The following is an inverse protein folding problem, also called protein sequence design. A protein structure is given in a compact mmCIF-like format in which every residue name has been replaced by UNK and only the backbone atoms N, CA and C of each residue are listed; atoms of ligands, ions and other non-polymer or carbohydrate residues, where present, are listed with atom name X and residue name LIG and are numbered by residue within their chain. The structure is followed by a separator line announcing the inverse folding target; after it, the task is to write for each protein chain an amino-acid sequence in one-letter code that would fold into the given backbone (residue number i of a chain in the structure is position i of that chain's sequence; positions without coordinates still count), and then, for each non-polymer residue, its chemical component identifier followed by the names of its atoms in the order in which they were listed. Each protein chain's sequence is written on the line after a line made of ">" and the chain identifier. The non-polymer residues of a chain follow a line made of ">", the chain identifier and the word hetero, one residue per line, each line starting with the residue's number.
data_IF_526880374345
#
_entry.id   IF_526880374345
#
_cell.length_a   1.000
_cell.length_b   1.000
_cell.length_c   1.000
_cell.angle_alpha   90.00
_cell.angle_beta   90.00
_cell.angle_gamma   90.00
#
_symmetry.space_group_name_H-M   'P 1'
#
loop_
_entity.id
_entity.type
_entity.pdbx_description
1 polymer ?
#
# COMPACT_ATOMS: atom_id res chain seq x y z
N UNK A 1 55.44 0.73 24.63
CA UNK A 1 54.52 0.71 25.71
C UNK A 1 53.61 -0.50 25.67
N UNK A 2 53.42 -1.66 26.45
CA UNK A 2 52.98 -3.22 26.62
C UNK A 2 51.69 -2.93 26.65
N UNK A 3 51.11 -3.29 25.72
CA UNK A 3 48.99 -3.67 26.09
C UNK A 3 48.97 -4.72 27.00
N UNK A 4 48.39 -4.75 28.09
CA UNK A 4 48.10 -5.91 29.05
C UNK A 4 46.77 -6.20 28.15
N UNK A 5 46.48 -7.94 27.91
CA UNK A 5 45.75 -8.70 27.92
C UNK A 5 45.27 -9.48 29.28
N UNK A 6 44.21 -9.25 29.14
CA UNK A 6 43.14 -10.34 30.30
C UNK A 6 42.12 -9.24 30.74
N UNK A 7 41.09 -9.77 30.11
CA UNK A 7 40.17 -10.47 30.92
C UNK A 7 38.96 -11.81 30.57
N UNK A 8 38.56 -12.45 30.02
CA UNK A 8 38.03 -13.25 29.54
C UNK A 8 37.27 -13.79 30.45
N UNK A 9 35.99 -13.77 30.97
CA UNK A 9 35.04 -14.35 31.60
C UNK A 9 33.69 -15.21 30.83
N UNK A 10 34.04 -15.83 30.93
CA UNK A 10 32.68 -17.19 30.47
C UNK A 10 31.61 -17.16 31.62
N UNK A 11 30.14 -16.77 31.12
CA UNK A 11 29.24 -17.56 31.67
C UNK A 11 28.12 -18.35 30.80
N UNK A 12 28.37 -19.55 31.54
CA UNK A 12 27.50 -20.61 30.95
C UNK A 12 26.71 -21.38 31.45
N UNK A 13 25.23 -21.56 30.76
CA UNK A 13 24.45 -22.07 31.31
C UNK A 13 22.99 -22.30 32.03
N UNK A 14 21.93 -22.22 31.78
CA UNK A 14 20.85 -23.56 32.46
C UNK A 14 19.87 -23.59 31.44
N UNK A 15 19.90 -24.87 30.88
CA UNK A 15 18.69 -25.27 30.14
C UNK A 15 17.59 -26.22 31.17
N UNK A 16 16.81 -25.53 31.44
CA UNK A 16 15.37 -26.97 32.20
C UNK A 16 14.85 -26.97 31.69
N UNK A 17 14.25 -28.33 31.01
CA UNK A 17 13.66 -29.12 30.11
C UNK A 17 12.06 -29.40 31.48
N UNK A 18 11.40 -29.76 31.16
CA UNK A 18 10.07 -30.02 31.40
C UNK A 18 9.57 -31.03 30.25
N UNK A 19 9.11 -32.30 31.03
CA UNK A 19 8.68 -33.48 30.32
C UNK A 19 7.08 -33.52 30.01
N UNK A 20 6.31 -33.68 29.24
CA UNK A 20 4.87 -33.91 29.11
C UNK A 20 4.33 -34.49 29.81
N UNK A 21 3.15 -34.50 30.81
CA UNK A 21 1.89 -35.41 30.96
C UNK A 21 1.11 -35.65 30.20
N UNK A 22 0.91 -36.95 29.77
CA UNK A 22 -0.29 -37.77 29.15
C UNK A 22 -1.23 -37.69 30.46
N UNK A 23 -2.47 -37.78 30.54
CA UNK A 23 -3.52 -38.12 31.07
C UNK A 23 -4.67 -38.45 30.44
N UNK A 24 -5.49 -39.87 30.42
CA UNK A 24 -6.04 -40.37 29.47
C UNK A 24 -7.13 -40.91 30.43
N UNK A 25 -8.37 -40.41 30.74
CA UNK A 25 -9.76 -40.93 30.91
C UNK A 25 -10.93 -40.43 30.32
N UNK A 26 -11.64 -41.14 29.58
CA UNK A 26 -12.27 -42.57 29.64
C UNK A 26 -13.61 -41.91 29.79
N UNK A 27 -14.75 -42.58 28.72
CA UNK A 27 -16.25 -42.09 28.36
C UNK A 27 -17.07 -42.55 29.47
N UNK A 28 -18.15 -41.91 29.59
CA UNK A 28 -19.77 -42.09 29.77
C UNK A 28 -20.73 -41.22 29.29
N UNK A 29 -21.41 -42.09 28.64
CA UNK A 29 -22.61 -42.07 28.09
C UNK A 29 -23.89 -41.41 28.80
N UNK A 30 -24.77 -40.48 28.84
CA UNK A 30 -26.06 -40.94 29.02
C UNK A 30 -26.70 -39.58 28.18
N UNK A 31 -27.92 -39.77 27.37
CA UNK A 31 -29.24 -39.31 26.56
C UNK A 31 -29.39 -38.13 27.50
N UNK A 32 -29.81 -36.66 27.37
CA UNK A 32 -31.62 -36.10 27.20
C UNK A 32 -31.50 -35.30 25.92
N UNK A 33 -32.45 -35.65 24.94
CA UNK A 33 -33.03 -34.13 24.24
C UNK A 33 -33.66 -32.76 25.24
N UNK A 34 -33.11 -31.81 24.95
CA UNK A 34 -33.91 -30.81 24.83
C UNK A 34 -33.17 -29.54 23.35
N UNK A 35 -34.19 -29.43 22.68
CA UNK A 35 -34.57 -28.44 21.93
C UNK A 35 -34.48 -27.34 22.01
N UNK A 36 -33.63 -26.30 21.83
CA UNK A 36 -34.10 -24.83 21.87
C UNK A 36 -33.19 -24.03 20.79
N UNK A 37 -33.01 -23.90 19.87
CA UNK A 37 -33.52 -23.42 18.31
C UNK A 37 -32.30 -21.82 18.63
N UNK A 38 -31.52 -21.43 19.27
CA UNK A 38 -30.70 -19.93 18.92
C UNK A 38 -29.99 -20.17 18.07
N UNK A 39 -30.68 -19.40 16.71
CA UNK A 39 -29.56 -18.99 15.44
C UNK A 39 -29.16 -18.04 15.72
N UNK A 40 -27.52 -17.89 16.28
CA UNK A 40 -26.47 -16.97 15.97
C UNK A 40 -26.45 -16.97 14.70
N UNK A 41 -27.07 -16.11 14.08
CA UNK A 41 -26.68 -16.00 12.02
C UNK A 41 -25.89 -14.84 12.53
N UNK A 42 -24.31 -15.64 12.48
CA UNK A 42 -23.18 -14.26 11.72
C UNK A 42 -24.11 -13.27 11.10
N UNK A 43 -24.09 -11.98 11.43
CA UNK A 43 -24.36 -11.03 10.20
C UNK A 43 -23.63 -11.49 8.93
N UNK A 44 -24.05 -11.65 7.75
CA UNK A 44 -23.86 -11.75 6.16
C UNK A 44 -23.59 -10.44 6.20
N UNK A 45 -22.33 -9.98 6.21
CA UNK A 45 -22.53 -8.34 5.31
C UNK A 45 -22.99 -8.58 4.28
N UNK A 46 -24.30 -8.00 4.01
CA UNK A 46 -24.67 -7.83 2.65
C UNK A 46 -24.68 -6.42 2.31
N UNK A 47 -22.96 -6.46 1.69
CA UNK A 47 -22.38 -5.18 1.15
C UNK A 47 -23.21 -4.60 0.54
N UNK A 48 -23.90 -3.32 1.07
CA UNK A 48 -24.59 -2.43 0.27
C UNK A 48 -24.01 -2.73 -1.05
N UNK A 49 -24.95 -2.49 -1.95
CA UNK A 49 -24.39 -2.40 -3.79
C UNK A 49 -24.88 -0.93 -3.99
N UNK A 50 -24.44 0.25 -3.15
CA UNK A 50 -24.40 1.61 -3.38
C UNK A 50 -23.80 2.18 -4.27
N UNK A 51 -23.83 2.48 -5.19
CA UNK A 51 -22.54 2.96 -6.40
C UNK A 51 -21.67 4.07 -5.45
N UNK A 52 -20.50 3.59 -6.28
CA UNK A 52 -19.32 4.73 -5.28
C UNK A 52 -19.69 6.13 -4.89
N UNK A 53 -20.39 6.94 -5.80
CA UNK A 53 -20.83 7.60 -5.55
C UNK A 53 -21.58 8.15 -4.15
N UNK A 54 -22.94 7.25 -3.81
CA UNK A 54 -23.52 7.44 -3.14
C UNK A 54 -22.70 7.33 -1.78
N UNK A 55 -21.61 6.39 -2.16
CA UNK A 55 -20.49 6.00 -0.39
C UNK A 55 -20.21 7.38 -0.34
N UNK A 56 -19.33 8.09 -1.71
CA UNK A 56 -18.55 9.11 -0.59
C UNK A 56 -19.14 10.00 -0.76
N UNK A 57 -20.28 10.39 -0.48
CA UNK A 57 -21.32 11.40 0.15
C UNK A 57 -21.29 10.99 1.50
N UNK A 58 -20.71 9.71 1.83
CA UNK A 58 -21.19 9.41 3.33
C UNK A 58 -19.97 8.61 4.21
N UNK A 59 -19.19 8.69 3.29
CA UNK A 59 -17.76 8.32 4.31
C UNK A 59 -16.92 9.25 3.73
N UNK A 60 -15.56 8.88 4.65
CA UNK A 60 -14.06 9.17 4.02
C UNK A 60 -13.52 8.72 3.67
N UNK A 61 -13.89 7.35 3.58
CA UNK A 61 -13.57 5.97 2.96
C UNK A 61 -13.92 4.97 1.99
N UNK A 62 -13.79 4.73 0.75
CA UNK A 62 -14.56 4.05 -0.27
C UNK A 62 -13.71 2.75 -0.55
N UNK A 63 -13.97 2.19 -1.32
CA UNK A 63 -13.45 1.00 -2.26
C UNK A 63 -14.29 0.34 -3.50
N UNK A 64 -13.62 0.80 -4.38
CA UNK A 64 -13.86 0.58 -5.90
C UNK A 64 -13.95 -0.69 -6.00
N UNK A 65 -14.37 -0.98 -7.18
CA UNK A 65 -14.88 -2.66 -7.67
C UNK A 65 -13.56 -3.41 -7.72
N UNK A 66 -12.28 -3.07 -8.05
CA UNK A 66 -11.03 -3.76 -7.95
C UNK A 66 -10.33 -3.98 -7.06
N UNK A 67 -11.45 -3.40 -5.65
CA UNK A 67 -10.78 -3.61 -4.21
C UNK A 67 -9.87 -2.46 -4.10
N UNK A 68 -9.32 -1.52 -4.73
CA UNK A 68 -8.71 -0.49 -4.26
C UNK A 68 -9.33 0.57 -2.57
N UNK A 69 -8.87 0.95 -2.09
CA UNK A 69 -9.70 1.80 -1.19
C UNK A 69 -9.04 2.98 -1.24
N UNK A 70 -9.43 3.68 -1.40
CA UNK A 70 -9.78 5.42 -1.05
C UNK A 70 -9.73 5.83 -0.02
N UNK A 71 -9.11 7.24 0.54
CA UNK A 71 -9.44 7.82 1.59
C UNK A 71 -9.45 9.15 0.84
N UNK A 72 -10.79 9.92 1.86
CA UNK A 72 -10.86 11.80 1.46
C UNK A 72 -9.19 12.43 1.96
N UNK A 73 -8.73 12.94 0.96
CA UNK A 73 -8.19 14.08 1.39
C UNK A 73 -8.62 15.19 1.57
N UNK A 74 -9.55 15.96 0.67
CA UNK A 74 -9.84 17.48 0.73
C UNK A 74 -11.43 17.25 -0.24
N UNK A 75 -12.35 18.18 0.39
CA UNK A 75 -13.44 18.34 -0.64
C UNK A 75 -13.70 18.11 -2.05
N UNK A 76 -12.69 18.06 -2.90
CA UNK A 76 -12.32 17.94 -4.55
C UNK A 76 -11.31 16.80 -4.42
N UNK A 77 -10.99 15.81 -3.83
CA UNK A 77 -10.41 14.71 -4.33
C UNK A 77 -9.74 13.91 -3.41
N UNK A 78 -10.12 12.27 -3.75
CA UNK A 78 -9.18 11.45 -3.07
C UNK A 78 -8.11 10.54 -3.67
N UNK A 79 -7.80 9.93 -2.81
CA UNK A 79 -6.24 9.59 -3.35
C UNK A 79 -6.75 7.49 -2.63
N UNK A 80 -5.59 6.95 -3.39
CA UNK A 80 -5.23 5.86 -3.38
C UNK A 80 -4.91 5.61 -1.49
N UNK A 81 -5.33 4.59 -0.78
CA UNK A 81 -4.84 4.58 0.71
C UNK A 81 -3.30 3.97 0.30
N UNK A 82 -2.92 3.32 -0.55
CA UNK A 82 -2.08 2.94 -0.79
C UNK A 82 -1.43 3.00 -2.33
N UNK A 83 -0.26 2.53 -2.57
CA UNK A 83 0.27 2.81 -4.24
C UNK A 83 -0.72 1.59 -4.56
N UNK A 84 -0.55 1.62 -6.03
CA UNK A 84 -1.19 0.77 -6.90
C UNK A 84 -0.74 -0.74 -6.75
N UNK A 85 -1.33 -1.50 -6.24
CA UNK A 85 -0.89 -2.99 -6.10
C UNK A 85 -0.96 -3.74 -7.31
N UNK A 86 0.23 -4.57 -7.56
CA UNK A 86 0.36 -5.71 -8.02
C UNK A 86 -1.27 -6.22 -8.94
N UNK A 87 -1.50 -6.54 -7.97
CA UNK A 87 -2.84 -7.23 -7.90
C UNK A 87 -4.22 -6.25 -8.56
N UNK A 88 -3.96 -5.42 -7.98
CA UNK A 88 -5.02 -4.40 -9.03
C UNK A 88 -4.63 -3.86 -10.26
N UNK A 89 -3.49 -3.82 -10.57
CA UNK A 89 -2.84 -3.70 -11.99
C UNK A 89 -2.88 -4.47 -12.67
N UNK A 90 -3.42 -5.92 -12.23
CA UNK A 90 -3.03 -7.02 -13.26
C UNK A 90 -4.50 -7.26 -13.19
N UNK A 91 -5.65 -6.79 -12.80
CA UNK A 91 -6.99 -6.68 -12.31
C UNK A 91 -7.47 -5.77 -13.99
N UNK A 92 -6.53 -4.43 -14.29
CA UNK A 92 -7.17 -3.62 -14.75
C UNK A 92 -6.42 -3.81 -15.93
N UNK A 93 -5.38 -3.93 -16.13
CA UNK A 93 -4.50 -3.89 -17.24
C UNK A 93 -4.00 -5.72 -18.26
N UNK A 94 -4.44 -6.53 -17.51
CA UNK A 94 -4.10 -7.76 -17.53
C UNK A 94 -2.85 -8.29 -17.49
N UNK A 95 -2.29 -7.63 -17.24
CA UNK A 95 -0.44 -8.27 -16.85
C UNK A 95 0.26 -7.46 -15.66
N UNK A 96 1.39 -7.98 -15.21
CA UNK A 96 2.41 -7.57 -14.18
C UNK A 96 3.61 -7.13 -14.85
N UNK A 97 4.05 -5.71 -14.86
CA UNK A 97 5.30 -5.78 -15.39
C UNK A 97 6.25 -5.55 -14.28
N UNK A 98 5.89 -6.16 -13.03
CA UNK A 98 7.08 -5.63 -11.43
C UNK A 98 8.32 -6.82 -12.06
N UNK A 99 9.27 -6.11 -11.44
CA UNK A 99 10.71 -6.86 -11.25
C UNK A 99 10.16 -7.50 -9.91
N UNK A 100 9.81 -6.99 -8.66
CA UNK A 100 9.50 -7.68 -7.70
C UNK A 100 8.38 -8.52 -7.45
N UNK A 101 7.69 -9.31 -7.23
CA UNK A 101 6.56 -10.53 -7.31
C UNK A 101 5.99 -10.50 -5.87
N UNK A 102 4.94 -10.32 -6.36
CA UNK A 102 4.32 -10.20 -4.53
C UNK A 102 2.53 -9.54 -5.38
N UNK A 103 1.49 -10.13 -4.83
CA UNK A 103 0.28 -9.43 -4.79
C UNK A 103 -0.15 -8.33 -4.62
N UNK A 104 0.28 -7.91 -3.17
CA UNK A 104 0.28 -6.96 -2.01
C UNK A 104 1.31 -6.14 -2.28
N UNK A 105 1.96 -6.33 -3.47
CA UNK A 105 3.47 -5.48 -3.52
C UNK A 105 3.21 -3.96 -4.11
N UNK A 106 3.37 -2.93 -4.11
CA UNK A 106 2.91 -2.18 -5.29
C UNK A 106 3.64 -2.20 -6.17
N UNK A 107 2.83 -2.12 -7.58
CA UNK A 107 3.32 -2.54 -8.86
C UNK A 107 4.58 -1.34 -9.32
N UNK A 108 5.42 -1.70 -9.58
CA UNK A 108 6.88 -1.58 -9.83
C UNK A 108 6.83 -1.71 -11.46
N UNK A 109 8.40 -1.19 -11.73
CA UNK A 109 8.35 -1.40 -13.35
C UNK A 109 7.72 -0.72 -14.29
N UNK A 110 7.00 -0.19 -14.31
CA UNK A 110 5.78 1.37 -14.80
C UNK A 110 6.48 2.21 -15.74
N UNK A 111 5.83 2.87 -16.62
CA UNK A 111 6.03 4.18 -17.53
C UNK A 111 4.84 5.18 -16.75
N UNK A 112 5.18 6.19 -16.61
CA UNK A 112 4.69 7.38 -16.40
C UNK A 112 2.91 6.78 -17.67
N UNK A 113 3.03 6.77 -18.88
CA UNK A 113 2.49 6.39 -19.75
C UNK A 113 1.33 5.05 -19.52
N UNK A 114 2.34 4.04 -18.97
CA UNK A 114 1.44 2.90 -18.21
C UNK A 114 0.20 3.46 -17.17
N UNK A 115 1.17 4.08 -16.04
CA UNK A 115 0.21 4.34 -14.91
C UNK A 115 -0.86 5.24 -15.87
N UNK A 116 -0.83 6.30 -16.71
CA UNK A 116 -2.14 6.75 -17.07
C UNK A 116 -2.81 6.12 -17.92
N UNK A 117 -2.22 5.03 -18.38
CA UNK A 117 -3.33 4.05 -18.90
C UNK A 117 -4.26 2.98 -18.41
N UNK A 118 -3.36 2.71 -17.30
CA UNK A 118 -4.23 2.39 -16.16
C UNK A 118 -5.28 3.13 -15.27
N UNK A 119 -4.91 4.52 -15.28
CA UNK A 119 -5.77 5.61 -14.65
C UNK A 119 -7.31 5.60 -15.57
N UNK A 120 -6.76 5.52 -17.14
CA UNK A 120 -8.16 5.64 -17.66
C UNK A 120 -8.82 4.38 -17.93
N UNK A 121 -8.45 3.22 -18.24
CA UNK A 121 -8.70 1.78 -18.43
C UNK A 121 -9.79 1.66 -16.63
N UNK A 122 -9.06 1.98 -15.66
CA UNK A 122 -9.93 1.76 -14.50
C UNK A 122 -11.30 3.07 -14.60
N UNK A 123 -11.16 4.11 -14.94
CA UNK A 123 -11.83 5.11 -14.73
C UNK A 123 -13.15 4.58 -15.99
N UNK A 124 -13.06 4.02 -16.92
CA UNK A 124 -14.21 3.15 -18.10
C UNK A 124 -14.25 2.41 -17.47
N UNK A 125 -13.72 1.50 -16.61
CA UNK A 125 -14.49 0.12 -16.23
C UNK A 125 -15.19 0.33 -15.05
N UNK A 126 -14.70 1.57 -14.06
CA UNK A 126 -15.75 1.98 -13.01
C UNK A 126 -17.04 2.91 -13.57
N UNK A 127 -16.61 3.46 -14.66
CA UNK A 127 -18.03 3.95 -15.35
C UNK A 127 -19.08 3.21 -15.92
N UNK A 128 -18.32 2.22 -16.51
CA UNK A 128 -19.36 0.72 -17.01
C UNK A 128 -20.26 0.33 -16.47
N UNK A 129 -19.36 -0.21 -14.92
CA UNK A 129 -20.13 -0.57 -14.06
C UNK A 129 -21.43 0.13 -13.38
N UNK A 130 -21.64 0.95 -13.93
CA UNK A 130 -22.52 1.85 -13.26
C UNK A 130 -21.71 2.51 -11.62
N UNK A 131 -20.54 2.47 -11.23
CA UNK A 131 -19.90 3.29 -9.72
C UNK A 131 -20.04 4.38 -9.96
N UNK A 132 -18.86 4.68 -11.08
CA UNK A 132 -18.27 6.15 -11.10
C UNK A 132 -19.26 7.01 -11.97
N UNK A 133 -19.28 8.14 -11.49
CA UNK A 133 -19.75 9.29 -12.02
C UNK A 133 -18.98 9.60 -13.38
N UNK A 134 -19.99 9.91 -14.20
CA UNK A 134 -19.35 10.35 -15.62
C UNK A 134 -18.38 11.60 -15.78
N UNK A 135 -18.59 12.53 -14.56
CA UNK A 135 -17.71 13.85 -14.50
C UNK A 135 -16.86 13.61 -13.59
N UNK A 136 -16.33 12.25 -12.80
CA UNK A 136 -15.55 11.54 -12.21
C UNK A 136 -14.01 11.07 -12.86
N UNK A 137 -13.20 11.36 -12.68
CA UNK A 137 -11.64 10.17 -13.61
C UNK A 137 -10.96 9.76 -11.99
N UNK A 138 -10.14 8.51 -12.54
CA UNK A 138 -8.94 8.20 -11.81
C UNK A 138 -8.02 9.24 -12.30
N UNK A 139 -6.54 9.48 -11.99
CA UNK A 139 -5.67 10.31 -12.22
C UNK A 139 -4.51 10.06 -11.62
N UNK A 140 -3.08 10.34 -12.16
CA UNK A 140 -2.42 10.79 -11.32
C UNK A 140 -2.57 11.53 -10.48
N UNK A 141 -1.77 12.05 -9.27
CA UNK A 141 -1.86 12.85 -8.71
C UNK A 141 -0.76 14.11 -8.97
N UNK A 142 -0.88 15.52 -9.41
CA UNK A 142 -0.50 16.65 -9.48
C UNK A 142 0.83 16.40 -8.17
N UNK A 143 1.75 17.95 -8.36
CA UNK A 143 2.82 17.66 -7.65
C UNK A 143 2.03 18.08 -6.41
N UNK A 144 1.53 19.60 -6.60
CA UNK A 144 0.64 19.91 -5.39
C UNK A 144 -0.29 19.29 -4.45
N UNK A 145 -1.23 18.55 -5.18
CA UNK A 145 -1.57 17.14 -4.76
C UNK A 145 -0.65 16.06 -3.99
N UNK A 146 0.52 15.62 -4.41
CA UNK A 146 1.11 14.53 -3.95
C UNK A 146 1.30 15.42 -2.38
N UNK A 147 1.91 16.61 -2.75
CA UNK A 147 2.34 17.02 -1.29
C UNK A 147 1.57 17.00 -0.26
N UNK A 148 0.40 17.58 -0.64
CA UNK A 148 -1.12 17.26 0.70
C UNK A 148 -0.86 15.55 0.72
N UNK A 149 -0.16 14.84 -0.12
CA UNK A 149 -0.77 13.31 0.58
C UNK A 149 0.90 12.94 2.07
N UNK A 150 1.53 13.55 1.11
CA UNK A 150 3.04 13.47 2.18
C UNK A 150 3.24 14.17 2.94
N UNK A 151 2.25 14.07 4.00
CA UNK A 151 2.32 14.16 5.21
C UNK A 151 3.96 14.19 5.91
N UNK A 152 4.39 14.84 7.27
CA UNK A 152 5.15 14.68 8.08
C UNK A 152 5.88 13.49 8.01
N UNK A 153 5.45 12.18 8.01
CA UNK A 153 5.86 10.98 8.37
C UNK A 153 7.79 11.36 8.14
N UNK A 154 8.60 10.55 9.52
CA UNK A 154 9.68 10.82 9.12
C UNK A 154 10.13 9.52 8.28
N UNK A 155 11.17 9.88 7.85
CA UNK A 155 12.52 8.85 6.73
C UNK A 155 12.50 7.60 6.88
N UNK A 156 12.45 7.42 8.82
CA UNK A 156 12.91 6.05 9.32
C UNK A 156 11.90 5.31 9.30
N UNK A 157 10.17 5.78 9.47
CA UNK A 157 9.32 5.03 9.57
C UNK A 157 8.37 4.47 8.29
N UNK A 158 9.39 5.00 6.89
CA UNK A 158 9.13 4.74 5.69
C UNK A 158 9.69 3.46 5.05
N UNK A 159 9.69 2.86 4.11
CA UNK A 159 10.30 1.52 3.44
C UNK A 159 11.68 2.22 2.36
N UNK A 160 12.56 2.30 3.21
CA UNK A 160 13.57 2.76 2.67
C UNK A 160 14.76 2.24 2.64
N UNK A 161 15.96 2.13 2.43
CA UNK A 161 17.58 2.17 2.80
C UNK A 161 18.56 3.35 3.43
N UNK A 162 17.53 3.65 4.32
CA UNK A 162 18.77 4.82 5.06
C UNK A 162 19.33 3.97 6.28
N UNK A 163 19.27 2.73 6.61
CA UNK A 163 20.33 2.02 7.34
C UNK A 163 20.78 0.88 7.39
N UNK A 164 21.38 0.56 7.65
CA UNK A 164 22.01 -1.10 7.20
C UNK A 164 21.07 -2.19 8.01
N UNK A 165 21.21 -3.47 7.64
CA UNK A 165 21.06 -3.84 6.25
C UNK A 165 20.21 -2.65 5.59
N UNK A 166 20.66 -2.64 4.15
CA UNK A 166 19.88 -1.79 3.05
C UNK A 166 18.72 -3.25 2.22
N UNK A 167 17.66 -2.94 2.18
CA UNK A 167 16.49 -3.41 1.78
C UNK A 167 16.90 -3.61 0.44
N UNK A 168 16.42 -4.60 -0.65
CA UNK A 168 16.45 -5.68 -1.67
C UNK A 168 15.82 -5.45 -2.52
N UNK A 169 14.27 -4.84 -1.66
CA UNK A 169 13.14 -5.02 -2.88
C UNK A 169 11.88 -4.32 -2.07
N UNK A 170 10.98 -4.04 -2.79
CA UNK A 170 9.66 -3.57 -2.51
C UNK A 170 8.89 -4.31 -1.25
N UNK A 171 8.39 -3.74 -0.38
CA UNK A 171 7.52 -4.65 0.19
C UNK A 171 5.94 -4.25 0.22
N UNK A 172 5.13 -5.24 0.50
CA UNK A 172 3.77 -5.55 0.93
C UNK A 172 3.13 -3.69 1.22
N UNK A 173 2.21 -3.41 0.27
CA UNK A 173 2.09 -1.83 0.56
C UNK A 173 1.32 -1.95 2.19
N UNK A 174 1.50 -1.12 2.61
CA UNK A 174 1.02 -0.86 4.79
C UNK A 174 1.62 -1.60 4.96
N UNK A 175 2.76 -1.80 4.75
CA UNK A 175 4.00 -2.65 5.91
C UNK A 175 4.64 -2.31 7.38
N UNK A 176 4.41 -0.71 6.89
CA UNK A 176 4.24 0.44 8.43
C UNK A 176 2.96 1.35 8.67
N UNK A 177 3.35 2.18 9.29
CA UNK A 177 2.42 2.79 9.99
C UNK A 177 1.85 3.82 8.74
N UNK A 178 0.62 4.04 9.02
CA UNK A 178 0.41 5.17 7.71
C UNK A 178 0.49 6.64 8.29
N UNK A 179 0.75 7.52 7.55
CA UNK A 179 0.61 9.22 8.15
C UNK A 179 -0.90 9.25 8.57
N UNK A 180 -1.14 10.07 9.19
CA UNK A 180 -2.36 11.52 9.70
C UNK A 180 -3.62 11.18 8.87
N UNK A 181 -3.32 11.47 7.22
CA UNK A 181 -3.97 10.93 6.42
C UNK A 181 -4.88 9.96 6.61
N UNK A 182 -3.97 8.68 6.91
CA UNK A 182 -4.02 7.38 7.09
C UNK A 182 -3.84 6.37 5.60
N UNK A 183 -2.47 7.17 5.09
CA UNK A 183 -2.45 6.66 3.73
C UNK A 183 -1.06 6.70 4.14
N UNK A 184 -0.77 5.14 3.52
CA UNK A 184 0.21 4.26 3.77
C UNK A 184 1.68 4.46 2.57
N UNK A 185 2.90 4.35 2.68
CA UNK A 185 3.50 4.18 1.88
C UNK A 185 3.45 5.77 1.09
N UNK A 186 3.64 6.99 1.73
CA UNK A 186 3.29 7.92 0.81
C UNK A 186 4.82 8.72 0.72
N UNK A 187 6.04 7.89 1.31
CA UNK A 187 7.27 8.03 1.65
C UNK A 187 8.21 6.50 1.22
N UNK A 188 9.20 6.22 0.34
CA UNK A 188 9.63 4.89 0.16
C UNK A 188 8.72 4.02 -0.41
N UNK A 189 9.47 3.19 -0.56
CA UNK A 189 8.26 1.58 -1.36
C UNK A 189 8.94 1.54 -2.99
N UNK A 190 7.80 2.65 -3.44
CA UNK A 190 7.98 2.85 -5.03
C UNK A 190 8.12 4.51 -5.02
N UNK A 191 8.92 5.18 -5.80
CA UNK A 191 8.52 6.64 -6.32
C UNK A 191 7.44 6.42 -7.14
N UNK A 192 6.68 7.29 -6.39
CA UNK A 192 5.33 7.59 -7.40
C UNK A 192 5.20 8.83 -8.57
N UNK A 193 5.01 8.41 -9.59
CA UNK A 193 4.57 9.26 -10.65
C UNK A 193 4.09 10.67 -10.66
N UNK A 194 3.74 11.56 -10.80
CA UNK A 194 2.72 12.68 -11.18
C UNK A 194 2.31 13.17 -12.25
N UNK A 195 1.13 13.87 -12.13
CA UNK A 195 0.51 13.93 -13.44
C UNK A 195 1.12 15.05 -14.25
N UNK A 196 1.94 16.42 -13.34
CA UNK A 196 2.34 17.31 -14.18
C UNK A 196 4.10 17.71 -14.16
N UNK A 197 4.85 17.89 -14.83
CA UNK A 197 4.38 18.87 -15.92
C UNK A 197 4.18 17.97 -17.28
N UNK A 198 2.95 18.51 -18.07
CA UNK A 198 2.60 17.60 -19.04
C UNK A 198 3.33 18.41 -20.43
N UNK A 199 4.03 19.87 -20.40
CA UNK A 199 4.55 20.11 -21.31
C UNK A 199 5.80 20.28 -21.49
N UNK A 200 6.35 19.14 -20.52
CA UNK A 200 7.80 18.69 -20.76
C UNK A 200 8.14 17.45 -21.38
N UNK A 201 9.61 17.30 -21.61
CA UNK A 201 10.09 15.88 -22.51
C UNK A 201 10.01 15.04 -21.29
N UNK A 202 9.75 15.40 -19.60
CA UNK A 202 10.39 14.61 -18.57
C UNK A 202 8.83 14.71 -17.71
N UNK A 203 8.43 13.94 -16.58
CA UNK A 203 7.43 13.56 -15.81
C UNK A 203 8.67 13.71 -14.44
N UNK A 204 7.76 13.91 -13.26
CA UNK A 204 7.97 13.85 -11.67
C UNK A 204 7.92 12.76 -11.29
N UNK A 205 8.84 12.25 -10.45
CA UNK A 205 8.45 10.95 -9.64
C UNK A 205 9.06 12.09 -8.00
N UNK A 206 8.11 10.89 -7.26
CA UNK A 206 8.07 11.63 -5.73
C UNK A 206 8.88 10.67 -4.79
N UNK A 207 8.16 10.89 -3.53
CA UNK A 207 8.72 10.18 -2.25
C UNK A 207 9.79 9.29 -1.75
N UNK A 208 10.61 9.02 -2.69
CA UNK A 208 11.74 8.11 -2.69
C UNK A 208 11.16 6.53 -2.95
N UNK A 209 12.18 5.39 -2.41
CA UNK A 209 11.54 3.71 -2.42
C UNK A 209 12.54 3.32 -1.42
N UNK A 210 12.60 2.04 -2.01
CA UNK A 210 12.87 1.02 -1.21
C UNK A 210 14.29 1.25 -1.05
N UNK A 211 15.19 1.56 -2.06
CA UNK A 211 16.41 1.35 -2.17
C UNK A 211 16.97 3.04 -2.42
N UNK A 212 16.39 4.07 -1.62
CA UNK A 212 16.57 5.53 -1.16
C UNK A 212 17.50 5.23 0.29
N UNK A 213 18.80 5.64 -0.36
CA UNK A 213 20.13 5.28 0.91
C UNK A 213 20.19 7.09 1.40
N UNK A 214 20.48 7.68 1.00
CA UNK A 214 20.86 9.59 0.85
C UNK A 214 19.65 9.90 1.39
N UNK A 215 20.05 10.57 2.78
CA UNK A 215 18.55 11.90 3.42
C UNK A 215 18.08 12.48 2.37
N UNK A 216 19.03 13.07 1.86
CA UNK A 216 17.84 14.30 0.66
C UNK A 216 17.55 13.50 0.01
N UNK A 217 17.46 12.75 -0.80
CA UNK A 217 16.48 12.13 -1.67
C UNK A 217 14.86 11.54 -0.59
N UNK A 218 15.23 11.13 0.31
CA UNK A 218 14.37 10.69 1.51
C UNK A 218 13.61 11.91 1.81
N UNK A 219 13.88 13.11 1.43
CA UNK A 219 13.06 14.64 1.73
C UNK A 219 11.98 14.64 0.62
N UNK A 220 10.69 14.84 1.78
CA UNK A 220 9.41 15.39 0.73
C UNK A 220 9.73 16.44 -0.11
N UNK A 221 10.30 17.47 -0.07
CA UNK A 221 10.95 18.49 -1.55
C UNK A 221 11.55 17.29 -2.53
N UNK A 222 12.20 16.26 -2.38
CA UNK A 222 13.29 15.56 -3.63
C UNK A 222 11.82 15.39 -4.74
N UNK A 223 12.41 15.85 -5.74
CA UNK A 223 12.04 15.50 -7.34
C UNK A 223 12.76 14.48 -7.95
N UNK A 224 12.50 13.37 -8.54
CA UNK A 224 13.29 13.14 -9.33
C UNK A 224 12.68 13.32 -10.93
N UNK A 225 13.15 13.26 -12.04
CA UNK A 225 12.86 13.45 -13.18
C UNK A 225 13.00 12.52 -14.27
N UNK A 226 12.34 11.96 -14.84
CA UNK A 226 12.38 10.78 -15.95
C UNK A 226 11.59 11.11 -17.06
N UNK A 227 11.89 10.54 -18.48
CA UNK A 227 11.01 10.77 -19.60
C UNK A 227 9.71 9.31 -19.30
N UNK A 228 8.90 10.05 -19.79
CA UNK A 228 7.06 9.10 -19.55
C UNK A 228 7.49 8.05 -20.12
N UNK A 229 8.47 7.14 -20.84
CA UNK A 229 8.57 5.85 -21.57
C UNK A 229 9.41 5.60 -21.21
N UNK A 230 10.43 5.61 -19.95
CA UNK A 230 11.08 4.82 -18.91
C UNK A 230 10.55 4.69 -17.99
N UNK A 231 11.26 3.51 -17.38
CA UNK A 231 11.13 2.74 -15.91
C UNK A 231 11.60 2.56 -15.24
N UNK A 232 12.20 1.92 -13.88
CA UNK A 232 12.67 1.25 -13.19
C UNK A 232 11.94 0.40 -12.33
N UNK A 233 12.82 -0.36 -11.77
CA UNK A 233 12.11 -1.56 -10.23
C UNK A 233 11.71 -0.50 -9.15
N UNK A 234 12.24 0.49 -8.91
CA UNK A 234 11.37 1.45 -7.58
C UNK A 234 10.31 2.80 -8.49
N UNK A 235 9.83 2.50 -9.45
CA UNK A 235 9.25 3.35 -10.57
C UNK A 235 7.90 2.57 -10.05
N UNK A 236 6.82 3.08 -9.45
CA UNK A 236 5.18 2.86 -9.19
C UNK A 236 4.50 4.31 -9.19
N UNK A 237 3.45 3.94 -8.80
CA UNK A 237 2.20 5.15 -8.27
C UNK A 237 1.20 4.87 -7.69
N UNK A 238 0.29 6.41 -7.38
CA UNK A 238 -0.84 6.09 -6.64
C UNK A 238 -1.93 6.79 -7.55
N UNK A 239 -3.05 6.86 -7.65
CA UNK A 239 -4.01 7.17 -7.90
C UNK A 239 -4.86 8.23 -6.92
N UNK A 240 -5.36 9.54 -7.77
CA UNK A 240 -6.41 10.09 -7.21
C UNK A 240 -7.42 10.08 -7.95
N UNK A 241 -8.83 10.32 -7.18
CA UNK A 241 -10.00 10.29 -8.07
C UNK A 241 -10.31 11.81 -7.69
N UNK A 242 -11.04 12.25 -8.68
CA UNK A 242 -11.84 13.68 -8.55
C UNK A 242 -12.68 13.81 -9.59
N UNK A 243 -13.62 14.83 -9.84
CA UNK A 243 -13.95 15.65 -10.77
C UNK A 243 -13.26 16.28 -12.54
N UNK A 244 -13.81 16.02 -13.16
CA UNK A 244 -12.98 16.42 -14.61
C UNK A 244 -12.67 17.70 -14.94
#
# INVERSE_FOLDING_TARGET
>A
MKIDRRILTLLIIALLSVPPTLSRAQEDSSDTNMSDSDQNAVPSDSGTNAPLKELMLKSDQVTNTVGMVLKKVSPTFWAGMYEVTQASYQKVMGSNPSAFQGGDHPVDSVTWNDAMAFCTKLTEKEQKAGELPKDFVYTLPTQAQWEQLADDTPARDAVMSLSMPRRSSTEAVGSLAPNSLGLYDTRGNVMEWCLDPQDKPYRVLRGGAWDTYIDINARPEFREYSAPDKTKNDYGFRVVLEPK
#
